data_IF_438552155277
#
_entry.id   IF_438552155277
#
_cell.length_a   1.000
_cell.length_b   1.000
_cell.length_c   1.000
_cell.angle_alpha   90.00
_cell.angle_beta   90.00
_cell.angle_gamma   90.00
#
_symmetry.space_group_name_H-M   'P 1'
#
loop_
_entity.id
_entity.type
_entity.pdbx_description
1 polymer ?
#
# COMPACT_ATOMS: atom_id res chain seq x y z
N UNK A 1 -76.26 31.38 31.46
CA UNK A 1 -76.02 32.04 32.79
C UNK A 1 -75.28 31.31 33.62
N UNK A 2 -74.14 31.43 33.80
CA UNK A 2 -73.00 31.21 34.69
C UNK A 2 -73.20 30.16 35.93
N UNK A 3 -72.24 29.33 36.23
CA UNK A 3 -72.03 29.04 37.84
C UNK A 3 -71.24 27.89 37.83
N UNK A 4 -70.11 26.88 37.77
CA UNK A 4 -69.36 26.79 38.76
C UNK A 4 -69.70 25.62 40.04
N UNK A 5 -68.56 24.54 39.95
CA UNK A 5 -67.93 23.45 41.00
C UNK A 5 -68.97 22.20 40.76
N UNK A 6 -67.67 21.11 41.35
CA UNK A 6 -66.66 20.58 41.70
C UNK A 6 -66.25 19.42 41.47
N UNK A 7 -64.54 19.41 41.82
CA UNK A 7 -64.38 17.77 41.96
C UNK A 7 -63.63 17.06 40.78
N UNK A 8 -62.52 16.68 40.54
CA UNK A 8 -61.84 15.35 41.00
C UNK A 8 -61.41 14.42 40.19
N UNK A 9 -60.14 14.28 39.78
CA UNK A 9 -59.09 13.52 39.74
C UNK A 9 -59.37 12.03 38.54
N UNK A 10 -57.97 12.26 37.77
CA UNK A 10 -57.04 11.26 37.38
C UNK A 10 -56.32 11.23 35.61
N UNK A 11 -55.38 11.20 36.51
CA UNK A 11 -53.83 11.21 35.06
C UNK A 11 -54.05 10.42 33.99
N UNK A 12 -53.83 10.67 33.02
CA UNK A 12 -52.88 9.92 32.01
C UNK A 12 -51.86 11.18 30.85
N UNK A 13 -51.08 11.17 31.54
CA UNK A 13 -49.56 11.68 31.23
C UNK A 13 -49.31 10.61 29.29
N UNK A 14 -49.37 11.02 28.18
CA UNK A 14 -48.97 10.08 27.30
C UNK A 14 -47.63 10.89 27.17
N UNK A 15 -46.37 10.13 27.69
CA UNK A 15 -45.07 10.55 27.47
C UNK A 15 -45.18 10.58 25.64
N UNK A 16 -44.83 11.71 24.83
CA UNK A 16 -43.65 11.77 23.81
C UNK A 16 -42.73 11.73 24.06
N UNK A 17 -42.43 10.34 23.76
CA UNK A 17 -40.89 10.34 23.51
C UNK A 17 -40.55 10.70 22.23
N UNK A 18 -39.28 11.55 22.80
CA UNK A 18 -38.53 12.54 21.84
C UNK A 18 -37.66 10.97 21.42
N UNK A 19 -38.00 10.12 20.27
CA UNK A 19 -36.71 9.45 19.24
C UNK A 19 -35.83 9.87 19.02
N UNK A 20 -34.64 9.98 19.67
CA UNK A 20 -33.32 10.64 19.33
C UNK A 20 -33.14 9.57 18.12
N UNK A 21 -32.98 10.03 16.80
CA UNK A 21 -32.82 9.64 15.87
C UNK A 21 -31.46 9.65 15.49
N UNK A 22 -30.19 9.09 16.63
CA UNK A 22 -28.79 9.17 16.37
C UNK A 22 -28.33 8.47 15.05
N UNK A 23 -28.73 9.78 13.77
CA UNK A 23 -27.87 9.71 12.89
C UNK A 23 -26.35 9.60 12.78
N UNK A 24 -25.60 8.06 13.07
CA UNK A 24 -24.67 8.24 12.83
C UNK A 24 -23.93 7.68 11.63
N UNK A 25 -23.40 9.54 11.33
CA UNK A 25 -22.99 9.66 10.28
C UNK A 25 -21.72 8.76 9.90
N UNK A 26 -21.54 7.45 9.21
CA UNK A 26 -20.56 6.79 8.80
C UNK A 26 -19.85 7.81 8.14
N UNK A 27 -18.95 8.71 8.10
CA UNK A 27 -17.54 9.20 7.42
C UNK A 27 -17.23 7.65 7.31
N UNK A 28 -17.64 7.22 5.81
CA UNK A 28 -16.38 6.43 5.43
C UNK A 28 -15.50 7.31 4.67
N UNK A 29 -14.76 7.62 5.66
CA UNK A 29 -13.17 7.76 5.15
C UNK A 29 -12.35 6.66 3.99
N UNK A 30 -12.45 6.92 3.28
CA UNK A 30 -12.05 5.98 2.08
C UNK A 30 -10.76 5.15 2.82
N UNK A 31 -10.98 3.86 2.93
CA UNK A 31 -10.00 3.20 3.58
C UNK A 31 -8.80 3.61 2.50
N UNK A 32 -7.10 3.48 3.01
CA UNK A 32 -6.27 4.29 1.82
C UNK A 32 -6.05 2.62 1.53
N UNK A 33 -6.23 2.19 -0.03
CA UNK A 33 -5.96 1.53 -0.99
C UNK A 33 -4.72 0.86 -0.50
N UNK A 34 -4.82 -0.33 -0.82
CA UNK A 34 -3.69 -1.57 -0.19
C UNK A 34 -2.49 -1.12 -0.42
N UNK A 35 -1.04 -2.16 -0.21
CA UNK A 35 0.05 -2.75 -0.78
C UNK A 35 -0.24 -3.70 -1.99
N UNK A 36 -0.65 -5.08 -1.96
CA UNK A 36 -0.76 -6.11 -2.34
C UNK A 36 -1.28 -7.04 -1.89
N UNK A 37 -2.12 -8.29 -2.51
CA UNK A 37 -3.13 -9.37 -2.06
C UNK A 37 -2.72 -10.18 -0.48
N UNK A 38 -1.70 -9.89 -0.30
CA UNK A 38 -1.59 -11.07 0.46
C UNK A 38 -1.59 -10.80 2.21
N UNK A 39 -2.08 -11.13 3.03
CA UNK A 39 -1.90 -10.94 4.44
C UNK A 39 -2.10 -9.76 5.25
N UNK A 40 -2.02 -9.58 6.25
CA UNK A 40 -1.70 -8.46 6.78
C UNK A 40 -0.78 -7.15 7.12
N UNK A 41 -0.74 -6.11 6.83
CA UNK A 41 0.16 -5.33 6.91
C UNK A 41 0.09 -4.71 8.48
N UNK A 42 1.72 -3.95 8.92
CA UNK A 42 2.14 -3.52 9.81
C UNK A 42 1.77 -2.32 10.23
N UNK A 43 0.74 -1.97 11.25
CA UNK A 43 0.51 -0.33 10.96
C UNK A 43 1.67 0.27 12.23
N UNK A 44 1.97 1.18 11.92
CA UNK A 44 2.83 2.15 12.60
C UNK A 44 2.39 3.62 13.07
N UNK A 45 3.31 4.15 13.94
CA UNK A 45 2.66 5.54 14.85
C UNK A 45 1.37 5.44 15.82
N UNK A 46 0.75 4.07 16.02
CA UNK A 46 0.29 3.82 16.74
C UNK A 46 -0.11 3.93 18.49
N UNK A 47 0.92 3.79 18.62
CA UNK A 47 1.83 3.65 20.23
C UNK A 47 2.58 4.71 20.58
N UNK A 48 2.68 4.93 22.27
CA UNK A 48 3.60 5.74 22.18
C UNK A 48 4.85 5.32 22.87
N UNK A 49 5.19 3.67 22.52
CA UNK A 49 6.57 3.37 23.19
C UNK A 49 7.08 2.85 21.47
N UNK A 50 6.44 3.71 20.09
CA UNK A 50 7.36 2.74 19.26
C UNK A 50 7.10 1.71 18.49
N UNK A 51 6.21 1.49 17.78
CA UNK A 51 5.82 0.23 17.21
C UNK A 51 6.50 -0.25 15.91
N UNK A 52 7.44 -1.03 16.13
CA UNK A 52 8.26 -1.40 14.96
C UNK A 52 8.49 -2.74 15.44
N UNK A 53 9.20 -3.80 13.82
CA UNK A 53 9.96 -5.30 13.79
C UNK A 53 11.41 -4.91 14.25
N UNK A 54 12.19 -5.38 15.73
CA UNK A 54 13.35 -5.51 15.58
C UNK A 54 14.50 -6.70 14.86
N UNK A 55 15.40 -6.80 14.26
CA UNK A 55 15.71 -7.72 13.53
C UNK A 55 17.17 -7.87 14.09
N UNK A 56 17.82 -9.20 14.72
CA UNK A 56 18.88 -9.17 15.08
C UNK A 56 20.37 -9.39 13.91
N UNK A 57 21.44 -8.58 14.00
CA UNK A 57 22.64 -8.00 13.54
C UNK A 57 22.92 -9.26 12.30
N UNK A 58 22.78 -9.17 11.02
CA UNK A 58 23.52 -10.37 10.21
C UNK A 58 24.05 -9.62 9.64
N UNK A 59 25.38 -9.60 8.89
CA UNK A 59 26.31 -9.12 7.93
C UNK A 59 24.91 -9.24 6.66
N UNK A 60 24.52 -10.42 5.94
CA UNK A 60 23.52 -10.44 5.35
C UNK A 60 22.87 -8.86 4.78
N UNK A 61 22.37 -8.40 5.81
CA UNK A 61 21.56 -7.30 5.86
C UNK A 61 22.69 -5.92 5.85
N UNK A 62 24.07 -5.89 5.43
CA UNK A 62 24.76 -5.27 4.91
C UNK A 62 25.43 -5.28 4.10
N UNK A 63 25.06 -5.47 3.12
CA UNK A 63 26.20 -5.68 1.75
C UNK A 63 26.85 -4.66 1.48
N UNK A 64 27.94 -4.66 1.01
CA UNK A 64 29.03 -3.27 1.00
C UNK A 64 29.25 -3.23 -0.27
N UNK A 65 28.73 -3.72 -1.20
CA UNK A 65 29.13 -3.14 -2.83
C UNK A 65 27.41 -2.71 -3.81
N UNK A 66 26.33 -3.41 -3.14
CA UNK A 66 25.27 -3.37 -4.09
C UNK A 66 24.22 -3.30 -3.26
N UNK A 67 22.83 -2.89 -3.08
CA UNK A 67 22.07 -3.12 -2.03
C UNK A 67 21.02 -2.83 -3.09
N UNK A 68 19.63 -3.45 -3.22
CA UNK A 68 17.89 -2.61 -3.20
C UNK A 68 17.38 -3.06 -1.74
N UNK A 69 16.70 -1.83 -1.91
CA UNK A 69 16.00 -2.08 -0.43
C UNK A 69 13.89 -1.37 -1.25
N UNK A 70 13.43 -2.50 -0.73
CA UNK A 70 12.09 -2.03 -1.37
C UNK A 70 11.48 -2.85 -0.57
N UNK A 71 9.61 -2.06 -0.66
CA UNK A 71 8.55 -2.27 -0.52
C UNK A 71 7.15 -1.74 -0.30
N UNK A 72 6.54 -1.32 0.45
CA UNK A 72 4.68 -0.94 -0.07
C UNK A 72 4.88 0.33 1.70
N UNK A 73 4.40 1.46 1.20
CA UNK A 73 4.02 1.78 2.44
C UNK A 73 2.84 2.62 1.65
N UNK A 74 2.00 3.35 3.13
CA UNK A 74 0.66 4.02 2.65
C UNK A 74 0.81 4.97 4.08
N UNK A 75 1.08 6.18 3.86
CA UNK A 75 1.25 7.15 5.07
C UNK A 75 0.82 8.66 5.00
N UNK A 76 0.88 8.86 6.57
CA UNK A 76 0.15 10.37 6.24
C UNK A 76 0.78 11.15 7.23
N UNK A 77 2.51 11.83 7.17
CA UNK A 77 3.27 12.13 7.86
C UNK A 77 2.45 13.47 7.80
N UNK A 78 3.23 14.37 8.54
CA UNK A 78 2.77 15.79 8.76
C UNK A 78 3.88 16.48 8.60
N UNK A 79 5.28 16.07 7.87
CA UNK A 79 6.12 16.93 7.35
C UNK A 79 7.78 16.77 8.32
N UNK A 80 7.31 15.54 9.32
CA UNK A 80 8.66 15.11 9.94
C UNK A 80 9.11 14.00 9.27
N UNK A 81 10.35 13.80 9.28
CA UNK A 81 11.44 12.20 9.03
C UNK A 81 10.69 11.37 9.90
N UNK A 82 10.66 10.26 9.01
CA UNK A 82 9.97 9.17 9.37
C UNK A 82 10.44 7.83 9.27
N UNK A 83 10.98 7.16 9.66
CA UNK A 83 11.66 5.61 9.53
C UNK A 83 10.80 4.24 8.87
N UNK A 84 10.56 4.25 7.87
CA UNK A 84 10.30 3.08 6.98
C UNK A 84 11.18 1.41 7.78
N UNK A 85 12.12 1.84 6.81
CA UNK A 85 13.10 0.81 7.51
C UNK A 85 14.49 1.11 7.55
N UNK A 86 15.18 0.84 8.61
CA UNK A 86 16.69 1.35 8.95
C UNK A 86 17.91 0.21 9.75
N UNK A 87 19.05 0.20 9.65
CA UNK A 87 20.17 -0.17 10.12
C UNK A 87 20.93 0.72 10.81
N UNK A 88 20.91 1.81 11.06
CA UNK A 88 21.71 2.92 11.81
C UNK A 88 21.70 3.61 10.77
N UNK A 89 20.47 4.64 10.24
CA UNK A 89 20.99 5.78 9.42
C UNK A 89 22.23 6.53 9.88
N UNK A 90 23.11 6.71 11.46
CA UNK A 90 24.02 7.45 11.62
C UNK A 90 25.58 7.12 10.66
N UNK A 91 25.08 5.20 10.94
CA UNK A 91 26.62 4.73 10.25
C UNK A 91 26.59 3.92 9.04
N UNK A 92 25.29 2.95 8.79
CA UNK A 92 25.54 2.58 7.65
C UNK A 92 23.78 2.79 6.90
N UNK A 93 22.80 2.43 6.36
CA UNK A 93 21.68 2.36 5.62
C UNK A 93 20.27 2.63 6.60
N UNK A 94 19.57 3.45 5.74
CA UNK A 94 18.07 4.21 6.20
C UNK A 94 17.39 4.59 4.92
N UNK A 95 15.92 3.56 4.89
CA UNK A 95 15.28 4.66 4.24
C UNK A 95 14.09 4.91 5.14
N UNK A 96 13.21 5.76 4.69
CA UNK A 96 12.01 6.57 5.14
C UNK A 96 11.29 8.07 4.54
N UNK A 97 10.77 8.31 4.93
CA UNK A 97 9.94 9.69 4.55
C UNK A 97 10.10 10.42 5.25
N UNK A 98 10.18 12.19 4.39
CA UNK A 98 10.56 13.50 4.93
C UNK A 98 9.59 14.01 4.54
N UNK A 99 8.25 14.22 5.31
CA UNK A 99 6.41 14.18 4.78
C UNK A 99 6.64 13.51 3.99
N UNK A 100 6.12 13.64 2.50
CA UNK A 100 5.60 12.71 1.53
C UNK A 100 7.58 12.44 0.64
N UNK A 101 8.17 12.91 0.75
CA UNK A 101 9.58 12.81 -0.11
C UNK A 101 10.24 11.44 0.78
N UNK A 102 10.70 10.59 -0.36
CA UNK A 102 11.38 9.47 0.25
C UNK A 102 12.61 9.63 0.24
N UNK A 103 13.27 9.59 1.31
CA UNK A 103 14.51 9.74 1.49
C UNK A 103 15.43 8.25 1.78
N UNK A 104 16.90 8.41 1.27
CA UNK A 104 17.87 7.16 1.71
C UNK A 104 19.37 7.71 2.20
N UNK A 105 19.62 7.25 3.19
CA UNK A 105 21.49 7.06 3.66
C UNK A 105 20.87 5.49 3.38
N UNK A 106 22.98 5.69 2.20
CA UNK A 106 23.32 3.84 2.43
C UNK A 106 25.21 4.12 2.84
N UNK A 107 25.31 4.88 3.14
CA UNK A 107 26.81 5.76 3.65
C UNK A 107 26.96 6.44 4.73
N UNK A 108 25.36 6.45 5.85
CA UNK A 108 26.01 6.64 7.22
C UNK A 108 25.39 8.16 6.67
N UNK A 109 25.20 8.99 8.11
CA UNK A 109 24.64 10.04 8.16
C UNK A 109 24.96 11.53 7.48
N UNK A 110 25.67 11.19 6.39
CA UNK A 110 25.65 12.60 5.67
C UNK A 110 25.64 11.96 4.39
N UNK A 111 25.26 11.16 3.92
CA UNK A 111 24.96 10.40 2.71
C UNK A 111 23.22 10.29 2.17
N UNK A 112 22.81 11.38 2.51
CA UNK A 112 21.44 11.50 2.13
C UNK A 112 20.95 12.21 0.55
N UNK A 113 19.96 11.49 -0.21
CA UNK A 113 19.13 11.75 -1.52
C UNK A 113 17.83 11.25 -0.84
N UNK A 114 17.32 12.49 -1.83
CA UNK A 114 15.82 12.83 -1.65
C UNK A 114 14.79 12.61 -3.24
N UNK A 115 14.17 11.39 -3.13
CA UNK A 115 13.30 11.44 -4.72
C UNK A 115 12.15 11.13 -4.85
N UNK A 116 11.32 11.91 -5.63
CA UNK A 116 10.35 11.36 -5.49
C UNK A 116 9.12 11.65 -4.46
N UNK A 117 7.79 11.72 -4.61
CA UNK A 117 7.02 11.72 -3.20
C UNK A 117 5.64 10.68 -3.21
N UNK A 118 5.72 9.97 -2.14
CA UNK A 118 4.45 9.23 -2.06
C UNK A 118 3.65 10.07 -1.29
N UNK A 119 2.30 10.08 -2.47
CA UNK A 119 0.90 10.94 -2.28
C UNK A 119 0.10 9.90 -1.23
N UNK A 120 -1.01 10.27 -0.56
CA UNK A 120 -1.60 9.54 -0.35
C UNK A 120 -2.00 8.14 -1.13
N UNK A 121 -2.11 7.31 -0.25
CA UNK A 121 -2.48 5.48 -0.41
C UNK A 121 -0.76 5.03 -0.33
N UNK A 122 -1.32 3.42 -1.19
CA UNK A 122 -0.24 2.88 -0.64
C UNK A 122 0.65 3.16 -2.53
N UNK A 123 2.07 2.94 -2.07
CA UNK A 123 2.91 2.99 -3.19
C UNK A 123 3.65 2.16 -2.74
N UNK A 124 4.48 1.85 -3.68
CA UNK A 124 6.05 0.61 -3.49
C UNK A 124 7.09 1.91 -3.62
N UNK A 125 7.84 1.64 -2.61
CA UNK A 125 9.07 2.42 -3.12
C UNK A 125 10.14 1.45 -3.21
N UNK A 126 11.48 1.50 -3.96
CA UNK A 126 12.76 1.02 -3.75
C UNK A 126 13.41 2.04 -4.25
N UNK A 127 15.06 1.54 -3.11
CA UNK A 127 16.29 2.14 -3.05
C UNK A 127 17.13 0.95 -3.73
N UNK A 128 17.63 1.34 -4.61
CA UNK A 128 19.23 0.73 -5.13
C UNK A 128 20.04 1.68 -5.40
N UNK A 129 21.62 0.52 -4.99
CA UNK A 129 22.35 0.68 -5.30
C UNK A 129 23.67 0.01 -6.09
N UNK A 130 24.28 0.73 -7.48
CA UNK A 130 25.06 -0.53 -7.76
C UNK A 130 26.38 -0.48 -8.12
N UNK A 131 26.89 0.40 -6.94
CA UNK A 131 28.74 0.28 -6.52
C UNK A 131 28.77 1.84 -7.05
N UNK A 132 28.44 2.36 -8.50
CA UNK A 132 28.30 3.62 -8.65
C UNK A 132 27.57 4.79 -8.99
N UNK A 133 26.46 3.87 -8.90
CA UNK A 133 25.07 4.58 -9.00
C UNK A 133 23.66 4.52 -7.71
N UNK A 134 23.18 5.96 -6.98
CA UNK A 134 22.10 5.21 -6.33
C UNK A 134 20.88 5.72 -7.46
N UNK A 135 19.92 4.77 -7.27
CA UNK A 135 18.65 5.41 -7.64
C UNK A 135 17.25 5.08 -6.80
N UNK A 136 16.59 5.64 -6.90
CA UNK A 136 15.14 5.76 -6.32
C UNK A 136 14.57 5.35 -7.23
N UNK A 137 13.38 4.67 -6.91
CA UNK A 137 12.00 3.97 -7.78
C UNK A 137 11.00 4.42 -6.84
N UNK A 138 9.39 5.04 -7.28
CA UNK A 138 8.15 4.85 -7.11
C UNK A 138 7.14 4.16 -7.87
N UNK A 139 6.40 3.50 -7.46
CA UNK A 139 5.83 2.46 -8.09
C UNK A 139 6.06 1.78 -9.62
N UNK A 140 7.37 1.45 -9.15
CA UNK A 140 8.32 0.96 -9.95
C UNK A 140 8.73 2.12 -11.36
N UNK A 141 8.97 3.13 -11.43
CA UNK A 141 9.41 4.46 -11.89
C UNK A 141 10.22 4.94 -11.39
N UNK A 142 11.54 5.18 -12.27
CA UNK A 142 12.84 6.33 -11.56
C UNK A 142 12.29 7.32 -10.97
N UNK A 143 12.68 7.82 -9.84
CA UNK A 143 12.37 9.08 -9.45
C UNK A 143 13.78 9.97 -8.97
N UNK A 144 14.94 9.35 -8.69
CA UNK A 144 16.00 9.97 -8.97
C UNK A 144 17.09 8.66 -9.36
N UNK A 145 18.13 9.66 -9.27
CA UNK A 145 19.67 9.00 -9.75
C UNK A 145 20.52 10.10 -9.08
N UNK A 146 21.57 9.58 -9.22
CA UNK A 146 22.67 10.33 -8.49
C UNK A 146 23.92 9.71 -8.59
N UNK A 147 25.11 9.86 -9.33
CA UNK A 147 26.24 9.55 -9.07
C UNK A 147 27.20 9.36 -7.64
N UNK A 148 27.22 7.83 -7.21
CA UNK A 148 27.89 7.74 -5.87
C UNK A 148 28.64 6.59 -5.97
N UNK A 149 30.17 6.65 -5.30
CA UNK A 149 30.64 5.65 -5.63
C UNK A 149 31.22 5.13 -4.39
N UNK A 150 32.01 4.06 -4.38
CA UNK A 150 32.33 3.46 -3.11
C UNK A 150 31.79 2.23 -1.93
N UNK A 151 32.36 1.57 -1.28
CA UNK A 151 31.55 0.66 -0.73
C UNK A 151 30.18 1.44 0.16
N UNK A 152 29.23 0.93 0.69
CA UNK A 152 28.39 1.15 1.48
C UNK A 152 28.95 0.80 2.75
N UNK A 153 28.66 1.53 3.94
CA UNK A 153 28.86 1.71 5.57
C UNK A 153 27.92 0.62 5.95
N UNK A 154 28.84 -0.17 6.90
CA UNK A 154 28.22 -1.31 7.81
C UNK A 154 28.11 -0.72 9.14
N UNK A 155 27.67 -1.55 9.75
CA UNK A 155 27.70 -1.85 11.38
C UNK A 155 27.35 -2.90 12.29
N UNK A 156 27.40 -3.11 13.42
CA UNK A 156 26.83 -4.09 14.11
C UNK A 156 25.27 -3.94 14.63
N UNK A 157 24.39 -2.99 14.40
CA UNK A 157 23.31 -3.05 15.02
C UNK A 157 22.72 -3.63 14.29
N UNK A 158 21.33 -3.87 15.08
CA UNK A 158 19.87 -4.63 14.79
C UNK A 158 19.22 -3.85 13.57
N UNK A 159 18.61 -4.47 12.23
CA UNK A 159 17.72 -3.77 11.56
C UNK A 159 16.75 -3.61 12.38
N UNK A 160 16.18 -2.26 11.64
CA UNK A 160 14.69 -2.34 12.09
C UNK A 160 13.68 -1.65 11.22
N UNK A 161 12.42 -2.24 11.35
CA UNK A 161 11.16 -1.80 10.13
C UNK A 161 10.11 -1.28 10.99
N UNK A 162 9.93 0.06 10.51
CA UNK A 162 9.23 0.64 11.53
C UNK A 162 9.68 1.81 12.22
N UNK A 163 11.33 2.01 12.31
CA UNK A 163 11.59 2.66 13.03
C UNK A 163 13.39 2.49 13.19
N UNK A 164 14.13 2.98 13.65
CA UNK A 164 15.44 3.14 13.50
C UNK A 164 16.30 2.92 14.39
N UNK A 165 17.62 2.35 14.60
CA UNK A 165 17.99 2.48 15.79
C UNK A 165 18.94 4.06 16.75
N UNK A 166 19.28 5.02 15.33
CA UNK A 166 18.86 6.17 15.90
C UNK A 166 18.37 7.31 15.28
N UNK A 167 17.37 6.84 14.78
CA UNK A 167 16.26 7.32 14.32
C UNK A 167 14.76 6.81 14.71
N UNK A 168 14.57 7.07 16.10
CA UNK A 168 13.01 6.28 16.14
C UNK A 168 11.78 7.24 15.81
N UNK A 169 11.80 8.21 15.35
CA UNK A 169 10.17 8.16 14.37
C UNK A 169 9.49 7.36 13.91
N UNK A 170 8.25 6.74 13.50
CA UNK A 170 7.89 5.96 12.55
C UNK A 170 7.52 6.76 12.19
N UNK A 171 6.77 6.41 10.92
CA UNK A 171 5.48 6.79 9.87
C UNK A 171 3.95 6.80 10.57
N UNK A 172 2.96 7.58 10.20
CA UNK A 172 2.12 7.04 10.62
C UNK A 172 1.18 6.58 9.19
N UNK A 173 0.86 5.45 9.42
CA UNK A 173 0.15 4.65 8.48
C UNK A 173 0.45 3.43 8.46
N UNK A 174 0.96 2.93 7.70
CA UNK A 174 1.11 1.22 7.27
C UNK A 174 2.15 0.81 6.39
N UNK A 175 3.03 -0.03 6.30
CA UNK A 175 4.31 -0.51 5.95
C UNK A 175 3.73 -2.08 5.63
N UNK A 176 4.19 -2.91 4.44
CA UNK A 176 4.36 -3.71 3.88
C UNK A 176 5.49 -4.52 3.08
N UNK A 177 5.48 -5.62 2.73
CA UNK A 177 6.36 -6.11 2.13
C UNK A 177 7.61 -5.42 2.01
N UNK A 178 8.61 -5.51 2.72
CA UNK A 178 10.00 -5.57 3.13
C UNK A 178 10.70 -6.09 2.54
N UNK A 179 11.68 -5.72 1.61
CA UNK A 179 12.69 -7.01 0.92
C UNK A 179 13.73 -6.42 0.41
N UNK A 180 15.03 -6.78 1.10
CA UNK A 180 16.06 -6.52 1.34
C UNK A 180 17.07 -7.59 0.52
N UNK A 181 18.21 -6.68 -0.82
CA UNK A 181 19.02 -8.15 -1.78
C UNK A 181 20.31 -7.36 -1.79
N UNK A 182 20.88 -8.09 -1.84
CA UNK A 182 22.81 -7.60 -1.75
C UNK A 182 22.73 -7.40 -3.54
N UNK A 183 22.07 -6.83 -4.34
CA UNK A 183 22.15 -7.13 -5.71
C UNK A 183 21.36 -5.29 -6.12
N UNK A 184 21.80 -4.90 -7.02
CA UNK A 184 21.30 -3.73 -7.76
C UNK A 184 20.01 -3.52 -8.63
N UNK A 185 18.41 -3.95 -7.73
CA UNK A 185 17.42 -4.55 -9.20
C UNK A 185 17.14 -3.86 -10.20
N UNK A 186 17.05 -3.56 -11.50
CA UNK A 186 17.09 -2.78 -12.30
C UNK A 186 15.65 -2.83 -12.60
N UNK A 187 15.14 -1.23 -13.20
CA UNK A 187 14.02 -1.00 -13.10
C UNK A 187 12.49 -2.27 -13.98
N UNK A 188 13.55 -3.13 -14.47
CA UNK A 188 12.19 -4.27 -15.19
C UNK A 188 12.72 -5.35 -14.45
N UNK A 189 13.11 -6.15 -13.62
CA UNK A 189 13.49 -6.66 -12.48
C UNK A 189 12.12 -6.20 -11.34
N UNK A 190 12.39 -4.70 -10.60
CA UNK A 190 11.41 -4.39 -9.87
C UNK A 190 10.12 -5.11 -9.96
N UNK A 191 9.71 -3.92 -11.49
CA UNK A 191 8.43 -4.29 -12.10
C UNK A 191 7.53 -5.71 -11.79
N UNK A 192 8.44 -6.42 -12.32
CA UNK A 192 8.11 -8.05 -12.16
C UNK A 192 7.74 -8.55 -11.28
N UNK A 193 8.30 -8.52 -9.76
CA UNK A 193 8.11 -9.21 -8.58
C UNK A 193 7.61 -7.31 -7.66
N UNK A 194 6.70 -6.29 -8.40
CA UNK A 194 6.23 -5.47 -7.20
C UNK A 194 5.00 -6.10 -6.55
N UNK A 195 4.45 -6.54 -7.86
CA UNK A 195 2.86 -7.68 -7.47
C UNK A 195 3.13 -8.92 -7.05
N UNK A 196 4.51 -9.35 -6.96
CA UNK A 196 4.21 -11.42 -6.56
C UNK A 196 4.60 -11.14 -5.34
N UNK A 197 4.28 -12.05 -4.10
CA UNK A 197 4.59 -12.93 -3.21
C UNK A 197 6.07 -13.46 -3.63
N UNK A 198 7.05 -13.32 -2.44
CA UNK A 198 8.21 -14.03 -2.49
C UNK A 198 8.45 -14.79 -1.24
N UNK A 199 8.34 -15.60 -1.62
CA UNK A 199 8.71 -16.98 -0.09
C UNK A 199 9.56 -18.06 -0.37
N UNK A 200 10.27 -17.54 -1.86
CA UNK A 200 11.54 -18.93 -2.23
C UNK A 200 12.74 -18.02 -1.92
N UNK A 201 13.63 -18.37 -2.07
CA UNK A 201 15.29 -17.93 -2.40
C UNK A 201 15.39 -17.80 -3.86
N UNK A 202 15.75 -16.22 -3.98
CA UNK A 202 16.10 -15.78 -5.30
C UNK A 202 17.75 -15.45 -5.50
N UNK A 203 18.17 -15.35 -6.87
CA UNK A 203 19.98 -14.56 -6.54
C UNK A 203 19.60 -13.58 -5.79
N UNK A 204 20.70 -13.17 -4.82
CA UNK A 204 21.07 -11.63 -4.30
C UNK A 204 19.70 -11.28 -3.46
N UNK A 205 18.47 -12.45 -3.19
CA UNK A 205 17.99 -11.70 -2.13
C UNK A 205 18.12 -12.68 -0.82
N UNK A 206 18.37 -11.61 0.40
CA UNK A 206 18.49 -11.91 1.65
C UNK A 206 17.20 -11.50 2.61
N UNK A 207 16.23 -10.77 2.48
CA UNK A 207 15.32 -11.44 3.29
C UNK A 207 13.76 -10.82 2.68
N UNK A 208 12.68 -11.06 3.39
CA UNK A 208 11.43 -10.94 2.77
C UNK A 208 10.41 -10.75 4.30
N UNK A 209 9.89 -9.85 4.50
CA UNK A 209 8.79 -9.49 4.91
C UNK A 209 7.71 -9.13 5.18
N UNK A 210 6.68 -10.42 4.64
CA UNK A 210 5.50 -9.95 4.49
C UNK A 210 4.84 -9.37 5.82
N UNK A 211 5.12 -9.06 6.66
CA UNK A 211 4.17 -7.81 7.80
C UNK A 211 3.38 -8.72 8.48
N UNK A 212 3.04 -9.99 8.16
CA UNK A 212 2.06 -11.14 8.76
C UNK A 212 2.64 -11.13 10.63
N UNK A 213 3.24 -10.69 11.15
CA UNK A 213 4.39 -10.97 12.54
C UNK A 213 6.14 -10.17 11.96
N UNK A 214 6.81 -10.99 12.40
CA UNK A 214 8.32 -10.51 12.57
C UNK A 214 9.21 -11.61 11.63
N UNK A 215 8.48 -12.29 11.17
CA UNK A 215 9.04 -13.58 10.04
C UNK A 215 9.22 -13.40 8.78
N UNK A 216 10.90 -13.18 8.95
CA UNK A 216 11.27 -13.46 7.01
C UNK A 216 11.08 -15.11 6.86
N UNK A 217 10.49 -14.78 5.43
CA UNK A 217 9.92 -15.80 4.67
C UNK A 217 11.30 -16.84 3.89
N UNK A 218 12.08 -16.14 4.11
CA UNK A 218 13.33 -16.92 3.95
C UNK A 218 14.00 -17.93 4.83
N UNK A 219 13.65 -17.46 6.07
CA UNK A 219 13.96 -18.17 7.39
C UNK A 219 15.05 -18.42 8.35
N UNK A 220 15.72 -16.95 7.24
CA UNK A 220 17.22 -16.35 8.20
C UNK A 220 17.19 -15.42 8.83
N UNK A 221 16.30 -14.40 8.65
CA UNK A 221 16.48 -13.21 9.22
C UNK A 221 15.31 -12.52 9.94
N UNK A 222 14.37 -13.60 11.19
CA UNK A 222 13.09 -13.11 11.69
C UNK A 222 13.93 -12.55 12.96
N UNK A 223 12.59 -11.29 12.77
CA UNK A 223 12.86 -10.34 14.21
C UNK A 223 11.86 -10.76 15.48
N UNK A 224 11.87 -9.72 16.02
CA UNK A 224 11.05 -9.54 17.77
C UNK A 224 10.07 -8.62 17.41
N UNK A 225 8.77 -8.53 17.43
CA UNK A 225 8.02 -7.25 17.78
C UNK A 225 8.35 -6.63 19.08
N UNK A 226 8.34 -5.21 18.47
CA UNK A 226 9.23 -3.93 19.83
C UNK A 226 6.95 -3.07 19.78
N UNK A 227 7.02 -3.03 20.98
CA UNK A 227 6.01 -1.76 21.32
C UNK A 227 4.45 -3.33 20.99
N UNK A 228 3.27 -2.79 20.18
CA UNK A 228 2.32 -3.19 20.06
C UNK A 228 1.25 -3.00 18.50
N UNK A 229 2.59 -2.98 17.17
CA UNK A 229 1.77 -2.14 16.39
C UNK A 229 0.93 -3.57 16.13
N UNK A 230 -0.36 -2.63 15.16
CA UNK A 230 -0.99 -3.33 14.59
C UNK A 230 -1.10 -3.98 13.74
N UNK A 231 -1.51 -5.34 13.39
CA UNK A 231 -1.36 -6.20 12.28
C UNK A 231 -3.29 -5.88 11.64
N UNK A 232 -3.31 -5.71 10.62
CA UNK A 232 -4.32 -4.89 10.23
C UNK A 232 -4.74 -6.00 8.65
N UNK A 233 -5.92 -6.47 8.40
CA UNK A 233 -5.96 -7.16 7.21
C UNK A 233 -7.38 -6.41 6.84
N UNK A 234 -7.39 -6.34 5.29
CA UNK A 234 -8.58 -5.48 4.83
C UNK A 234 -9.87 -5.58 5.98
N UNK A 235 -10.78 -4.17 6.15
CA UNK A 235 -12.33 -4.53 6.83
C UNK A 235 -12.50 -5.45 5.45
N UNK A 236 -13.92 -6.71 6.02
CA UNK A 236 -14.33 -7.35 5.61
C UNK A 236 -15.83 -6.88 5.27
N UNK A 237 -16.18 -6.72 4.42
CA UNK A 237 -17.54 -5.81 4.29
C UNK A 237 -18.18 -7.01 3.59
N UNK A 238 -19.72 -7.18 3.70
CA UNK A 238 -20.70 -8.06 2.96
C UNK A 238 -21.03 -7.65 1.09
N UNK A 239 -20.46 -6.65 1.02
CA UNK A 239 -20.14 -6.01 -0.81
C UNK A 239 -19.57 -4.79 -0.70
N UNK A 240 -19.93 -4.50 -2.04
CA UNK A 240 -19.12 -2.94 -2.71
C UNK A 240 -20.67 -2.18 -3.51
N UNK A 241 -20.78 -1.02 -3.70
CA UNK A 241 -21.62 -0.75 -4.31
C UNK A 241 -20.52 0.78 -5.36
N UNK A 242 -20.99 1.02 -6.71
CA UNK A 242 -20.74 1.23 -7.73
C UNK A 242 -20.93 2.47 -7.36
N UNK A 243 -19.61 3.67 -7.43
CA UNK A 243 -20.07 5.30 -7.70
C UNK A 243 -19.39 5.43 -9.08
N UNK A 244 -19.14 7.04 -9.11
CA UNK A 244 -18.64 7.67 -10.27
C UNK A 244 -16.88 7.58 -10.46
N UNK A 245 -16.02 6.67 -9.35
CA UNK A 245 -14.79 6.28 -9.10
C UNK A 245 -14.41 5.02 -8.74
N UNK A 246 -15.30 3.92 -8.38
CA UNK A 246 -15.40 2.88 -8.25
C UNK A 246 -16.49 1.66 -8.63
N UNK A 247 -16.30 0.49 -9.52
CA UNK A 247 -16.75 -0.23 -10.02
C UNK A 247 -17.51 -1.07 -8.90
N UNK A 248 -18.41 -1.66 -8.74
CA UNK A 248 -18.30 -2.96 -7.57
C UNK A 248 -18.86 -4.05 -8.86
N UNK A 249 -17.96 -5.18 -9.23
CA UNK A 249 -18.20 -6.10 -9.74
C UNK A 249 -18.66 -7.50 -9.40
N UNK A 250 -19.63 -8.08 -9.70
CA UNK A 250 -20.24 -9.74 -8.84
C UNK A 250 -20.63 -9.27 -7.61
N UNK A 251 -20.70 -7.80 -7.05
CA UNK A 251 -21.14 -7.46 -5.76
C UNK A 251 -20.30 -7.67 -4.59
N UNK A 252 -18.81 -7.80 -4.92
CA UNK A 252 -17.71 -8.41 -4.39
C UNK A 252 -16.45 -7.35 -4.70
N UNK A 253 -16.19 -7.47 -5.53
CA UNK A 253 -14.94 -6.74 -6.31
C UNK A 253 -14.66 -5.06 -6.62
N UNK A 254 -14.44 -4.43 -5.42
CA UNK A 254 -14.56 -3.04 -5.74
C UNK A 254 -13.05 -3.19 -6.69
N UNK A 255 -13.32 -1.97 -7.87
CA UNK A 255 -12.28 -1.43 -8.74
C UNK A 255 -12.25 -0.09 -9.01
N UNK A 256 -10.87 0.28 -8.63
CA UNK A 256 -10.97 1.71 -8.89
C UNK A 256 -9.46 1.50 -9.74
N UNK A 257 -9.56 2.82 -10.51
CA UNK A 257 -7.92 3.21 -11.46
C UNK A 257 -7.62 4.85 -11.02
N UNK A 258 -6.01 4.93 -10.45
CA UNK A 258 -5.14 6.41 -10.15
C UNK A 258 -5.13 6.28 -11.55
N UNK A 259 -4.53 7.33 -12.09
CA UNK A 259 -3.86 7.39 -13.63
C UNK A 259 -3.12 8.81 -13.19
N UNK A 260 -1.66 8.94 -13.96
CA UNK A 260 -0.64 10.10 -13.81
C UNK A 260 -0.22 10.41 -15.32
N UNK A 261 0.13 11.49 -15.49
CA UNK A 261 0.25 11.59 -16.72
C UNK A 261 1.65 12.27 -16.71
N UNK A 262 2.37 12.57 -18.24
CA UNK A 262 3.79 12.35 -18.33
C UNK A 262 4.31 13.66 -17.66
N UNK A 263 3.69 14.90 -17.13
CA UNK A 263 3.88 16.11 -16.33
C UNK A 263 3.79 16.14 -15.34
N UNK A 264 3.45 14.71 -14.55
CA UNK A 264 3.12 14.52 -13.09
C UNK A 264 2.05 14.96 -12.28
N UNK A 265 0.74 15.39 -13.42
CA UNK A 265 -0.94 15.59 -13.10
C UNK A 265 -0.93 14.06 -12.49
N UNK A 266 -1.69 14.53 -11.56
CA UNK A 266 -2.13 12.54 -11.50
C UNK A 266 -4.21 12.62 -11.15
N UNK A 267 -4.39 11.57 -10.92
CA UNK A 267 -6.01 11.83 -10.93
C UNK A 267 -6.18 10.46 -10.70
N UNK A 268 -7.90 10.38 -10.49
CA UNK A 268 -8.57 8.87 -10.53
C UNK A 268 -9.77 8.67 -11.55
N UNK A 269 -9.75 7.97 -12.56
CA UNK A 269 -9.94 6.87 -13.33
C UNK A 269 -12.17 7.14 -13.15
N UNK A 270 -12.47 7.55 -13.80
CA UNK A 270 -14.34 7.93 -13.74
C UNK A 270 -14.72 6.51 -14.02
N UNK A 271 -15.62 6.03 -13.70
CA UNK A 271 -16.78 4.93 -13.84
C UNK A 271 -17.42 5.30 -15.41
N UNK A 272 -17.03 4.81 -16.48
CA UNK A 272 -18.47 4.76 -17.97
C UNK A 272 -19.61 3.93 -17.18
N UNK A 273 -20.81 5.02 -17.36
CA UNK A 273 -22.29 4.48 -16.79
C UNK A 273 -22.86 3.54 -18.28
N UNK A 274 -22.08 2.39 -18.30
CA UNK A 274 -22.22 1.37 -18.99
C UNK A 274 -21.47 0.26 -18.66
N UNK A 275 -21.76 -0.48 -18.17
CA UNK A 275 -21.33 -1.70 -17.61
C UNK A 275 -21.90 -2.76 -16.83
N UNK A 276 -21.28 -4.15 -17.35
CA UNK A 276 -22.35 -5.58 -16.63
C UNK A 276 -21.73 -5.76 -14.87
N UNK A 277 -23.06 -6.67 -14.70
CA UNK A 277 -22.22 -7.18 -13.54
C UNK A 277 -20.84 -7.83 -13.15
N UNK A 278 -20.09 -8.55 -14.15
CA UNK A 278 -19.09 -8.75 -13.92
C UNK A 278 -17.90 -7.69 -14.87
N UNK A 279 -17.84 -6.59 -15.28
CA UNK A 279 -17.55 -5.92 -16.51
C UNK A 279 -17.58 -4.40 -16.39
N UNK A 280 -16.67 -3.89 -16.75
CA UNK A 280 -16.78 -2.18 -16.76
C UNK A 280 -15.93 -1.39 -17.34
N UNK A 281 -15.78 -0.26 -17.38
CA UNK A 281 -14.87 0.58 -18.00
C UNK A 281 -15.01 1.99 -17.37
N UNK A 282 -13.76 2.89 -17.45
CA UNK A 282 -12.76 3.83 -17.18
C UNK A 282 -12.81 4.70 -18.40
N UNK A 283 -13.41 6.18 -17.72
CA UNK A 283 -12.51 7.34 -18.33
C UNK A 283 -11.23 7.48 -17.47
N UNK A 284 -10.25 8.59 -17.60
CA UNK A 284 -9.61 9.53 -17.52
C UNK A 284 -9.64 10.98 -17.09
N UNK A 285 -9.44 11.16 -19.19
CA UNK A 285 -9.97 12.77 -18.77
C UNK A 285 -11.16 13.40 -19.51
N UNK A 286 -11.61 12.21 -20.66
CA UNK A 286 -12.74 13.17 -20.81
C UNK A 286 -14.21 11.53 -21.15
N UNK A 287 -15.24 11.63 -20.70
CA UNK A 287 -16.19 11.35 -20.89
C UNK A 287 -16.73 10.50 -22.42
N UNK A 288 -16.27 10.94 -23.09
CA UNK A 288 -16.06 10.06 -24.78
C UNK A 288 -14.81 10.01 -24.89
N UNK A 289 -13.98 9.52 -24.19
CA UNK A 289 -12.76 8.94 -24.48
C UNK A 289 -12.14 8.15 -23.60
N UNK A 290 -12.74 6.52 -23.73
CA UNK A 290 -12.43 5.92 -22.64
C UNK A 290 -11.22 4.99 -22.74
N UNK A 291 -10.72 4.67 -21.52
CA UNK A 291 -9.09 4.43 -21.63
C UNK A 291 -8.93 2.86 -20.91
N UNK A 292 -10.28 2.28 -20.17
CA UNK A 292 -9.69 1.18 -19.72
C UNK A 292 -11.34 -0.06 -19.97
N UNK A 293 -11.08 -0.99 -20.23
CA UNK A 293 -12.27 -1.75 -19.84
C UNK A 293 -11.19 -3.25 -18.78
N UNK A 294 -12.47 -3.37 -17.83
CA UNK A 294 -12.27 -4.22 -16.47
C UNK A 294 -13.10 -5.26 -16.55
N UNK A 295 -13.04 -6.72 -16.45
CA UNK A 295 -13.47 -8.13 -16.10
C UNK A 295 -12.88 -9.03 -15.01
N UNK A 296 -14.09 -8.88 -14.34
CA UNK A 296 -13.77 -9.81 -13.15
C UNK A 296 -14.42 -11.62 -13.49
N UNK A 297 -13.98 -12.69 -13.35
CA UNK A 297 -14.46 -13.69 -13.34
C UNK A 297 -14.65 -14.71 -12.05
N UNK A 298 -15.43 -14.97 -11.78
CA UNK A 298 -15.47 -16.52 -10.59
C UNK A 298 -15.05 -17.54 -11.30
N UNK A 299 -13.64 -17.70 -10.99
CA UNK A 299 -12.98 -19.06 -11.57
C UNK A 299 -12.52 -19.98 -10.17
N UNK A 300 -13.93 -19.55 -9.15
CA UNK A 300 -13.36 -20.32 -7.51
C UNK A 300 -13.17 -22.29 -7.86
N UNK A 301 -14.48 -22.27 -9.04
CA UNK A 301 -14.68 -24.05 -9.57
C UNK A 301 -13.50 -24.31 -10.08
N UNK A 302 -12.33 -23.86 -10.89
CA UNK A 302 -11.63 -23.84 -11.93
C UNK A 302 -10.50 -24.22 -11.02
N UNK A 303 -10.05 -23.17 -10.30
CA UNK A 303 -8.34 -23.19 -9.87
C UNK A 303 -8.67 -22.60 -8.28
N UNK A 304 -9.74 -22.55 -7.69
CA UNK A 304 -9.84 -21.75 -6.42
C UNK A 304 -9.45 -20.18 -6.33
N UNK A 305 -9.78 -19.61 -7.62
CA UNK A 305 -9.04 -17.78 -7.77
C UNK A 305 -10.42 -17.52 -8.16
N UNK A 306 -10.63 -15.83 -8.10
CA UNK A 306 -11.25 -15.02 -8.83
C UNK A 306 -10.00 -14.45 -10.32
N UNK A 307 -10.73 -14.23 -11.40
CA UNK A 307 -9.63 -13.56 -11.87
C UNK A 307 -9.75 -12.33 -12.10
N UNK A 308 -8.85 -11.56 -13.10
CA UNK A 308 -8.96 -10.35 -13.53
C UNK A 308 -8.48 -10.40 -14.76
N UNK A 309 -9.27 -9.88 -15.49
CA UNK A 309 -8.51 -9.46 -17.55
C UNK A 309 -9.12 -7.64 -17.12
N UNK A 310 -8.00 -7.02 -18.03
CA UNK A 310 -8.51 -5.58 -18.46
C UNK A 310 -7.31 -5.19 -19.66
N UNK A 311 -7.95 -4.58 -20.05
CA UNK A 311 -7.83 -4.10 -21.51
C UNK A 311 -7.60 -2.56 -21.87
N UNK A 312 -6.50 -1.49 -22.22
CA UNK A 312 -6.39 -0.35 -22.09
C UNK A 312 -6.16 -0.06 -23.59
N UNK A 313 -6.56 1.46 -23.65
CA UNK A 313 -6.71 2.21 -25.31
C UNK A 313 -5.62 3.08 -25.04
N UNK A 314 -4.88 3.16 -23.90
CA UNK A 314 -3.96 4.58 -23.43
C UNK A 314 -2.95 3.98 -23.32
N UNK A 315 -1.82 5.07 -23.32
CA UNK A 315 -0.30 4.89 -23.25
C UNK A 315 -0.18 5.39 -21.18
N UNK A 316 -1.01 6.28 -21.10
CA UNK A 316 -1.11 7.03 -19.55
C UNK A 316 -0.79 5.81 -18.36
N UNK A 317 -0.22 6.09 -17.65
CA UNK A 317 0.59 5.23 -16.51
C UNK A 317 -0.83 5.25 -15.64
N UNK A 318 -1.15 3.99 -15.22
CA UNK A 318 -2.27 3.83 -14.66
C UNK A 318 -2.35 3.20 -13.44
N UNK A 319 -2.55 2.94 -12.12
CA UNK A 319 -2.58 1.77 -11.31
C UNK A 319 -4.12 1.37 -11.23
N UNK A 320 -4.55 0.56 -11.97
CA UNK A 320 -5.65 -0.53 -11.34
C UNK A 320 -5.37 -0.98 -10.02
N UNK A 321 -6.88 -0.87 -9.42
CA UNK A 321 -6.51 -1.94 -7.94
C UNK A 321 -8.05 -2.25 -7.99
N UNK A 322 -7.87 -3.63 -7.86
CA UNK A 322 -9.23 -4.58 -7.53
C UNK A 322 -9.27 -5.30 -6.30
N UNK A 323 -9.96 -4.96 -5.75
CA UNK A 323 -10.32 -5.51 -4.07
C UNK A 323 -11.26 -6.02 -3.74
N UNK A 324 -10.87 -7.26 -3.69
CA UNK A 324 -12.37 -8.26 -2.56
C UNK A 324 -12.49 -7.86 -1.43
N UNK A 325 -14.38 -7.42 -1.49
CA UNK A 325 -13.91 -6.42 -0.16
C UNK A 325 -14.57 -7.54 1.08
N UNK A 326 -14.95 -8.76 0.64
CA UNK A 326 -15.26 -10.05 1.44
C UNK A 326 -13.99 -10.84 2.07
N UNK A 327 -13.20 -10.93 1.13
CA UNK A 327 -12.29 -11.41 1.58
C UNK A 327 -10.77 -10.66 2.24
N UNK A 328 -11.29 -9.74 1.70
CA UNK A 328 -10.46 -8.53 1.99
C UNK A 328 -8.80 -8.82 1.93
N UNK A 329 -8.93 -8.93 0.31
CA UNK A 329 -7.48 -8.91 -0.36
C UNK A 329 -7.62 -8.31 -1.83
N UNK A 330 -6.64 -7.99 -2.34
CA UNK A 330 -6.84 -7.10 -3.37
C UNK A 330 -5.81 -7.06 -4.58
N UNK A 331 -5.60 -7.20 -5.87
CA UNK A 331 -4.90 -6.98 -7.06
C UNK A 331 -4.38 -5.55 -7.76
N UNK A 332 -2.64 -5.14 -7.62
CA UNK A 332 -3.05 -4.63 -8.20
C UNK A 332 -2.18 -4.26 -9.80
N UNK A 333 -2.44 -3.76 -10.77
CA UNK A 333 -1.73 -3.76 -11.60
C UNK A 333 -1.50 -2.48 -12.36
N UNK A 334 -0.03 -1.91 -13.20
CA UNK A 334 0.09 -1.09 -13.73
C UNK A 334 0.09 -0.84 -15.21
N UNK A 335 -0.07 0.35 -15.86
CA UNK A 335 0.40 0.73 -16.96
C UNK A 335 1.76 1.79 -16.75
N UNK A 336 3.26 1.69 -17.58
CA UNK A 336 3.74 3.19 -17.17
C UNK A 336 3.55 4.04 -18.53
N UNK A 337 4.16 4.73 -17.93
CA UNK A 337 3.66 6.30 -19.06
C UNK A 337 4.73 6.09 -20.38
N UNK A 338 3.89 6.07 -21.57
CA UNK A 338 4.31 6.22 -22.93
C UNK A 338 4.83 4.63 -23.55
N UNK A 339 4.48 3.64 -23.00
CA UNK A 339 3.90 2.31 -23.59
C UNK A 339 2.95 1.84 -23.81
N UNK A 340 2.61 0.92 -24.78
CA UNK A 340 1.02 -0.02 -24.91
C UNK A 340 0.71 -0.50 -23.18
N UNK A 341 -0.62 -0.10 -22.82
CA UNK A 341 -1.27 -0.87 -22.07
C UNK A 341 -0.69 -2.57 -21.81
N UNK A 342 -0.10 -3.24 -21.27
CA UNK A 342 -0.28 -4.82 -21.40
C UNK A 342 -1.54 -5.38 -20.62
N UNK A 343 -2.08 -6.02 -21.88
CA UNK A 343 -3.27 -6.85 -21.26
C UNK A 343 -3.29 -7.67 -20.01
N UNK A 344 -4.20 -7.81 -19.13
CA UNK A 344 -4.25 -8.60 -17.91
C UNK A 344 -4.99 -9.67 -18.48
N UNK A 345 -3.95 -10.67 -17.81
CA UNK A 345 -5.34 -11.81 -18.38
C UNK A 345 -4.78 -13.00 -16.80
N UNK A 346 -4.71 -12.51 -16.06
CA UNK A 346 -4.93 -13.01 -14.38
C UNK A 346 -5.76 -13.95 -13.96
N UNK A 347 -5.45 -15.43 -14.01
CA UNK A 347 -6.25 -16.11 -13.69
C UNK A 347 -5.98 -16.55 -12.86
N UNK A 348 -5.07 -15.90 -11.70
CA UNK A 348 -4.82 -16.40 -10.23
C UNK A 348 -4.43 -14.90 -9.51
N UNK A 349 -5.61 -14.27 -9.91
CA UNK A 349 -5.34 -12.69 -9.38
C UNK A 349 -5.44 -12.41 -7.99
N UNK A 350 -6.56 -13.01 -7.33
CA UNK A 350 -6.90 -13.29 -5.85
C UNK A 350 -7.92 -14.92 -5.37
N UNK A 351 -6.86 -15.19 -4.89
CA UNK A 351 -7.31 -16.57 -4.08
C UNK A 351 -8.00 -16.38 -2.40
N UNK A 352 -9.14 -16.28 -3.04
CA UNK A 352 -9.89 -15.48 -2.22
C UNK A 352 -11.56 -16.28 -2.00
N UNK A 353 -11.43 -17.36 -2.81
CA UNK A 353 -12.47 -18.71 -3.04
C UNK A 353 -13.00 -18.66 -1.62
N UNK A 354 -14.49 -19.27 -1.39
CA UNK A 354 -14.96 -19.67 -0.48
C UNK A 354 -13.80 -21.37 0.45
#
# INVERSE_FOLDING_TARGET
MDGFKTLGRRLLQRRIGLGTVLAVAFFLSSPPAHAQPWGAWMLTGSSATGDYIQVPHSPALNPVSQITIEGWVSVSDGGGCSSIVGKGFQSAWWVGLCGTTLRSYLKGGASAHDGGSLSSGWHHFAVTYDGVRRRHYVDGEEVGSWAESGPLTTNTAAMRIGSDVNWSPTPNGAIDQIRIWSVARTRSQLRETINQQISSPMPGLQAVYELNGATDELGSHSGSIVGSPGFLTFPVATGCETTDTSLCLDGRLAVTVGWRTRTGTEGVGTVVPCFAEDSGNFWFFNPNNWELLVKTVDGCANNGHRWVFSAATTNVHYRLTVTDVVAGAQKIYFNYQGVSAPAVTDTQALATCP
#
